data_IF_118072290815
#
_entry.id   IF_118072290815
#
_cell.length_a   1.000
_cell.length_b   1.000
_cell.length_c   1.000
_cell.angle_alpha   90.00
_cell.angle_beta   90.00
_cell.angle_gamma   90.00
#
_symmetry.space_group_name_H-M   'P 1'
#
loop_
_entity.id
_entity.type
_entity.pdbx_description
1 polymer ?
#
# COMPACT_ATOMS: atom_id res chain seq x y z
N UNK A 1 8.17 -23.14 -9.21
CA UNK A 1 7.11 -21.90 -10.01
C UNK A 1 8.06 -20.83 -9.31
N UNK A 2 7.42 -19.80 -9.86
CA UNK A 2 8.01 -18.22 -8.64
C UNK A 2 6.28 -18.03 -8.34
N UNK A 3 6.63 -17.87 -6.59
CA UNK A 3 5.73 -17.18 -6.09
C UNK A 3 4.61 -16.40 -6.01
N UNK A 4 3.46 -16.17 -5.60
CA UNK A 4 2.94 -15.03 -5.79
C UNK A 4 2.61 -14.00 -4.63
N UNK A 5 2.59 -12.82 -5.51
CA UNK A 5 2.98 -11.15 -4.62
C UNK A 5 1.27 -11.14 -4.73
N UNK A 6 0.85 -11.15 -3.31
CA UNK A 6 -0.96 -10.30 -3.29
C UNK A 6 -0.03 -8.84 -2.01
N UNK A 7 -1.04 -7.61 -2.56
CA UNK A 7 -0.56 -6.28 -1.50
C UNK A 7 -1.93 -6.22 -0.96
N UNK A 8 -1.57 -5.73 0.37
CA UNK A 8 -2.58 -4.84 0.70
C UNK A 8 -2.12 -3.48 1.19
N UNK A 9 -3.22 -2.92 0.14
CA UNK A 9 -3.08 -1.04 -0.01
C UNK A 9 -4.56 -0.43 0.93
N UNK A 10 -4.54 0.22 1.30
CA UNK A 10 -5.07 1.31 2.30
C UNK A 10 -4.67 2.50 2.73
N UNK A 11 -5.71 3.61 3.35
CA UNK A 11 -4.91 4.71 4.07
C UNK A 11 -5.14 4.27 5.37
N UNK A 12 -4.35 5.40 6.08
CA UNK A 12 -3.73 4.71 7.48
C UNK A 12 -4.88 4.93 8.33
N UNK A 13 -4.92 3.74 9.45
CA UNK A 13 -6.54 3.20 9.73
C UNK A 13 -7.28 2.64 8.73
N UNK A 14 -7.25 2.08 7.67
CA UNK A 14 -7.90 1.29 7.01
C UNK A 14 -8.03 -0.06 7.73
N UNK A 15 -7.68 -0.56 8.53
CA UNK A 15 -7.30 -1.83 9.07
C UNK A 15 -6.46 -2.82 8.15
N UNK A 16 -5.61 -2.25 7.62
CA UNK A 16 -4.16 -3.17 6.57
C UNK A 16 -3.72 -4.35 7.41
N UNK A 17 -2.99 -4.04 8.59
CA UNK A 17 -2.12 -4.85 9.56
C UNK A 17 -3.36 -5.61 9.79
N UNK A 18 -4.81 -5.43 10.62
CA UNK A 18 -5.27 -6.58 10.75
C UNK A 18 -5.67 -7.49 10.08
N UNK A 19 -6.32 -7.10 9.02
CA UNK A 19 -6.40 -7.92 7.61
C UNK A 19 -5.34 -8.78 7.21
N UNK A 20 -4.03 -8.28 7.17
CA UNK A 20 -3.03 -8.86 6.99
C UNK A 20 -2.58 -10.30 8.14
N UNK A 21 -2.84 -9.96 9.43
CA UNK A 21 -3.22 -11.64 10.17
C UNK A 21 -3.97 -12.19 10.55
N UNK A 22 -5.70 -11.70 9.47
CA UNK A 22 -6.74 -12.75 9.48
C UNK A 22 -6.23 -13.77 8.03
N UNK A 23 -5.41 -12.69 6.75
CA UNK A 23 -5.56 -13.45 5.93
C UNK A 23 -4.16 -14.61 5.74
N UNK A 24 -3.30 -14.33 6.74
CA UNK A 24 -2.21 -15.04 7.42
C UNK A 24 -2.74 -16.60 8.35
N UNK A 25 -3.77 -16.27 9.20
CA UNK A 25 -4.56 -16.88 10.28
C UNK A 25 -4.75 -18.34 9.15
N UNK A 26 -5.86 -17.42 8.05
CA UNK A 26 -6.67 -18.65 7.22
C UNK A 26 -5.89 -18.92 6.09
N UNK A 27 -4.81 -18.82 5.68
CA UNK A 27 -3.23 -19.66 5.34
C UNK A 27 -2.95 -20.77 5.64
N UNK A 28 -2.98 -20.39 7.05
CA UNK A 28 -1.78 -21.54 7.83
C UNK A 28 -1.35 -22.83 7.45
N UNK A 29 -1.69 -23.03 6.25
CA UNK A 29 -1.27 -24.29 5.93
C UNK A 29 -0.10 -24.36 4.71
N UNK A 30 0.17 -22.83 4.20
CA UNK A 30 0.89 -22.29 3.28
C UNK A 30 1.88 -22.21 4.04
N UNK A 31 3.14 -21.58 2.23
CA UNK A 31 4.28 -20.69 3.00
C UNK A 31 4.29 -19.47 3.15
N UNK A 32 4.50 -18.07 3.71
CA UNK A 32 3.81 -17.06 3.57
C UNK A 32 5.03 -16.38 4.72
N UNK A 33 5.58 -15.26 3.43
CA UNK A 33 6.36 -14.17 3.82
C UNK A 33 5.49 -12.63 4.22
N UNK A 34 5.32 -12.25 4.97
CA UNK A 34 4.81 -11.09 5.46
C UNK A 34 5.82 -10.00 4.73
N UNK A 35 6.15 -8.92 4.11
CA UNK A 35 7.17 -8.05 3.96
C UNK A 35 6.01 -6.49 4.40
N UNK A 36 6.77 -5.10 4.12
CA UNK A 36 5.88 -4.01 4.62
C UNK A 36 7.49 -3.10 4.10
N UNK A 37 6.67 -1.73 3.80
CA UNK A 37 7.51 -0.78 2.69
C UNK A 37 6.50 0.25 3.06
N UNK A 38 7.26 1.13 3.33
CA UNK A 38 9.29 1.36 3.05
C UNK A 38 9.47 0.35 4.82
N UNK A 39 10.66 -0.22 4.37
CA UNK A 39 11.51 -0.80 5.24
C UNK A 39 12.33 0.34 5.87
N UNK A 40 11.84 0.75 7.14
CA UNK A 40 12.41 1.93 7.79
C UNK A 40 13.27 1.53 8.70
N UNK A 41 13.45 0.37 8.93
CA UNK A 41 14.69 -0.25 9.59
C UNK A 41 15.96 -0.51 8.82
N UNK A 42 15.80 -0.25 7.45
CA UNK A 42 16.99 -0.33 6.54
C UNK A 42 17.76 0.97 5.78
N UNK A 43 18.81 0.58 5.55
CA UNK A 43 19.54 2.07 5.31
C UNK A 43 18.88 1.93 3.88
N UNK A 44 17.93 1.17 2.87
CA UNK A 44 17.81 1.67 1.69
C UNK A 44 17.08 2.73 1.79
N UNK A 45 15.88 3.20 3.10
CA UNK A 45 15.15 3.67 2.94
C UNK A 45 15.15 4.90 3.31
N UNK A 46 16.60 5.27 3.67
CA UNK A 46 17.64 6.71 4.06
C UNK A 46 16.61 7.92 3.52
N UNK A 47 16.42 8.00 1.87
CA UNK A 47 16.43 8.91 0.96
C UNK A 47 14.41 9.14 1.57
N UNK A 48 13.84 8.14 1.95
CA UNK A 48 12.53 8.25 2.28
C UNK A 48 12.40 8.31 3.79
N UNK A 49 13.27 8.73 4.46
CA UNK A 49 13.76 9.16 5.66
C UNK A 49 13.49 10.46 6.26
N UNK A 50 14.49 10.99 4.75
CA UNK A 50 15.05 12.34 4.90
C UNK A 50 13.60 12.84 4.24
N UNK A 51 12.94 12.09 2.81
CA UNK A 51 12.23 13.29 2.67
C UNK A 51 10.55 12.89 3.51
N UNK A 52 10.33 12.44 4.15
CA UNK A 52 9.45 12.41 5.31
C UNK A 52 9.83 13.31 6.45
N UNK A 53 11.03 13.86 6.67
CA UNK A 53 11.68 14.61 7.47
C UNK A 53 11.32 16.35 7.16
N UNK A 54 11.15 16.37 5.44
CA UNK A 54 11.31 17.69 4.98
C UNK A 54 13.20 18.28 4.56
N UNK A 55 13.75 16.92 4.82
CA UNK A 55 15.38 17.21 4.28
C UNK A 55 15.15 17.74 2.74
N UNK A 56 14.11 17.81 2.13
CA UNK A 56 13.97 18.30 0.47
C UNK A 56 13.17 19.34 0.56
N UNK A 57 12.50 19.49 1.08
CA UNK A 57 11.93 20.91 1.51
C UNK A 57 10.34 20.82 2.40
N UNK A 58 9.77 21.49 3.14
CA UNK A 58 8.99 21.52 3.97
C UNK A 58 7.72 21.88 3.27
N UNK A 59 7.34 22.17 2.33
CA UNK A 59 6.62 21.83 1.64
C UNK A 59 6.08 19.87 1.03
N UNK A 60 4.49 19.13 0.67
CA UNK A 60 4.83 17.93 -0.23
C UNK A 60 5.46 18.13 -1.13
N UNK A 61 4.89 18.87 -1.81
CA UNK A 61 5.19 19.72 -3.62
C UNK A 61 6.86 20.08 -3.74
N UNK A 62 7.59 20.63 -3.02
CA UNK A 62 8.83 20.71 -2.90
C UNK A 62 9.67 19.72 -3.55
N UNK A 63 9.10 18.16 -3.33
CA UNK A 63 9.91 17.61 -4.08
C UNK A 63 8.25 16.81 -5.36
N UNK A 64 8.91 16.81 -6.50
CA UNK A 64 7.90 15.90 -7.48
C UNK A 64 7.65 14.68 -7.60
N UNK A 65 6.49 14.32 -8.09
CA UNK A 65 5.59 12.65 -8.12
C UNK A 65 6.70 11.78 -8.34
N UNK A 66 7.82 12.25 -9.85
CA UNK A 66 8.94 11.44 -10.30
C UNK A 66 9.92 11.08 -9.08
N UNK A 67 10.45 12.03 -8.26
CA UNK A 67 11.28 11.92 -7.69
C UNK A 67 11.11 11.51 -6.39
N UNK A 68 9.75 11.76 -5.40
CA UNK A 68 9.72 11.44 -4.17
C UNK A 68 9.46 9.42 -4.60
N UNK A 69 8.96 9.12 -5.63
CA UNK A 69 8.35 7.97 -5.89
C UNK A 69 10.13 6.91 -6.36
N UNK A 70 10.90 7.68 -7.37
CA UNK A 70 12.20 7.26 -7.15
C UNK A 70 12.70 6.35 -5.88
N UNK A 71 12.57 7.30 -4.69
CA UNK A 71 12.87 7.16 -3.38
C UNK A 71 12.74 5.72 -2.72
N UNK A 72 11.01 5.82 -2.92
CA UNK A 72 10.09 4.56 -2.52
C UNK A 72 11.16 3.18 -3.23
N UNK A 73 10.57 3.64 -5.25
CA UNK A 73 11.56 2.12 -5.93
C UNK A 73 12.43 1.93 -5.21
N UNK A 74 13.85 2.75 -4.88
CA UNK A 74 15.00 2.28 -4.41
C UNK A 74 14.50 1.35 -3.49
N UNK A 75 14.02 1.65 -2.39
CA UNK A 75 13.62 1.23 -1.18
C UNK A 75 13.29 -0.52 -1.38
N UNK A 76 12.67 -0.73 -2.16
CA UNK A 76 11.43 -1.60 -2.73
C UNK A 76 12.39 -2.57 -3.29
N UNK A 77 13.20 -1.85 -4.11
CA UNK A 77 14.39 -2.78 -5.20
C UNK A 77 15.25 -3.73 -3.85
N UNK A 78 16.17 -3.06 -2.91
CA UNK A 78 16.87 -3.33 -2.38
C UNK A 78 15.98 -4.58 -1.11
N UNK A 79 15.33 -4.37 -1.01
CA UNK A 79 13.93 -5.03 0.04
C UNK A 79 13.95 -6.14 -0.42
N UNK A 80 13.78 -6.36 -1.78
CA UNK A 80 13.17 -7.18 -2.94
C UNK A 80 14.44 -8.09 -3.06
N UNK A 81 15.66 -7.45 -3.57
CA UNK A 81 16.76 -7.99 -3.69
C UNK A 81 17.28 -9.08 -2.55
N UNK A 82 17.37 -8.55 -0.98
CA UNK A 82 17.91 -8.99 0.23
C UNK A 82 17.21 -9.74 0.96
N UNK A 83 15.57 -8.85 0.84
CA UNK A 83 15.01 -10.22 2.20
C UNK A 83 14.14 -10.93 1.65
N UNK A 84 13.20 -10.99 0.50
CA UNK A 84 12.54 -11.45 0.16
C UNK A 84 12.35 -12.47 -1.48
N UNK A 85 13.74 -12.21 -2.51
CA UNK A 85 13.29 -12.45 -3.52
C UNK A 85 13.81 -14.09 -3.74
N UNK A 86 14.32 -14.31 -2.65
CA UNK A 86 15.01 -16.19 -2.65
C UNK A 86 13.58 -16.65 -1.95
N UNK A 87 12.92 -16.60 -1.48
CA UNK A 87 11.34 -16.66 -0.95
C UNK A 87 10.62 -16.96 -2.28
N UNK A 88 10.48 -15.79 -3.00
CA UNK A 88 9.24 -15.69 -3.96
C UNK A 88 9.95 -16.57 -4.89
N UNK A 89 11.15 -16.66 -5.92
CA UNK A 89 11.68 -17.66 -6.52
C UNK A 89 11.48 -18.94 -5.95
N UNK A 90 11.29 -19.49 -5.03
CA UNK A 90 11.03 -20.50 -4.18
C UNK A 90 9.45 -21.47 -4.75
N UNK A 91 8.44 -20.04 -4.66
CA UNK A 91 7.20 -20.22 -4.81
C UNK A 91 6.14 -20.02 -3.27
N UNK A 92 7.16 -19.26 -2.52
CA UNK A 92 6.80 -18.70 -1.35
C UNK A 92 5.72 -17.62 -1.48
N UNK A 93 4.39 -17.59 -0.76
CA UNK A 93 3.37 -16.66 -1.14
C UNK A 93 3.96 -15.18 0.08
N UNK A 94 4.10 -14.10 -0.93
CA UNK A 94 4.47 -12.68 -0.13
C UNK A 94 3.22 -12.10 0.07
N UNK A 95 3.27 -11.61 1.04
CA UNK A 95 1.97 -10.16 1.72
C UNK A 95 2.30 -9.21 1.79
N UNK A 96 2.32 -8.26 1.04
CA UNK A 96 2.67 -6.85 1.39
C UNK A 96 2.12 -5.99 1.78
N UNK A 97 2.38 -5.13 2.95
CA UNK A 97 1.58 -4.12 3.53
C UNK A 97 2.05 -2.64 2.79
N UNK A 98 1.55 -2.65 1.75
CA UNK A 98 2.50 -1.33 0.40
C UNK A 98 3.36 -1.94 -0.32
N UNK A 99 2.44 -1.47 -1.53
CA UNK A 99 4.01 -1.78 -2.18
C UNK A 99 4.45 -0.68 -3.19
N UNK A 100 4.63 -0.96 -4.76
CA UNK A 100 4.44 0.27 -6.15
C UNK A 100 3.48 0.75 -5.71
N UNK A 101 2.09 0.40 -5.49
CA UNK A 101 0.84 0.82 -5.56
C UNK A 101 0.37 1.57 -4.58
N UNK A 102 1.16 1.88 -3.31
CA UNK A 102 1.09 3.37 -2.94
C UNK A 102 1.83 4.13 -3.07
N UNK A 103 2.71 4.68 -3.91
CA UNK A 103 2.96 5.61 -4.89
C UNK A 103 1.76 5.90 -5.97
N UNK A 104 1.22 5.39 -6.21
CA UNK A 104 0.04 5.96 -7.45
C UNK A 104 -0.90 6.35 -6.92
N UNK A 105 -1.33 6.17 -5.34
CA UNK A 105 -2.44 7.42 -5.07
C UNK A 105 -1.77 8.39 -3.80
N UNK A 106 -0.51 8.43 -3.39
CA UNK A 106 0.26 8.82 -2.89
C UNK A 106 0.67 10.41 -3.62
N UNK A 107 1.35 9.96 -4.47
CA UNK A 107 2.55 10.66 -5.02
C UNK A 107 1.53 11.42 -6.25
N UNK A 108 1.11 10.76 -7.13
CA UNK A 108 -0.28 11.30 -8.14
C UNK A 108 -1.12 12.76 -7.74
N UNK A 109 -1.48 12.57 -6.08
CA UNK A 109 -1.85 13.65 -5.97
C UNK A 109 -1.03 15.26 -6.00
N UNK A 110 0.41 15.29 -6.45
CA UNK A 110 1.12 16.11 -6.44
C UNK A 110 0.84 16.82 -8.26
N UNK A 111 0.23 16.18 -8.67
CA UNK A 111 0.24 16.31 -10.22
C UNK A 111 -1.32 16.72 -10.50
N UNK A 112 -1.47 17.59 -11.89
CA UNK A 112 -3.23 17.07 -12.27
C UNK A 112 -3.31 15.79 -12.50
N UNK A 113 -4.64 15.96 -12.14
CA UNK A 113 -5.98 14.78 -12.14
C UNK A 113 -5.84 14.25 -14.09
N UNK A 114 -5.59 14.95 -15.34
CA UNK A 114 -5.87 14.57 -16.24
C UNK A 114 -4.01 13.96 -16.84
N UNK A 115 -2.98 14.02 -15.66
CA UNK A 115 -2.30 13.37 -16.00
C UNK A 115 -2.15 11.49 -14.84
N UNK A 116 -2.88 11.88 -14.08
CA UNK A 116 -2.68 10.29 -13.65
C UNK A 116 -2.57 9.26 -13.92
N UNK A 117 -3.04 9.00 -15.46
CA UNK A 117 -3.19 7.71 -16.19
C UNK A 117 -1.94 7.46 -16.51
N UNK A 118 -1.35 8.49 -17.29
CA UNK A 118 0.11 9.11 -17.49
C UNK A 118 1.27 8.59 -16.43
N UNK A 119 0.72 8.87 -15.46
CA UNK A 119 1.76 8.72 -14.18
C UNK A 119 1.45 7.39 -13.40
N UNK A 120 0.30 6.69 -13.84
CA UNK A 120 0.08 5.23 -13.56
C UNK A 120 1.08 4.08 -14.05
N UNK A 121 0.94 4.24 -15.54
CA UNK A 121 1.62 3.78 -17.22
C UNK A 121 3.25 3.90 -16.77
N UNK A 122 3.44 5.62 -16.66
CA UNK A 122 5.05 5.50 -16.39
C UNK A 122 5.29 4.81 -14.81
N UNK A 123 4.86 5.16 -13.98
CA UNK A 123 5.20 3.82 -12.59
C UNK A 123 5.28 2.26 -12.55
N UNK A 124 4.52 2.03 -13.32
CA UNK A 124 4.14 0.51 -13.30
C UNK A 124 5.62 0.19 -14.28
N UNK A 125 5.72 0.76 -15.47
CA UNK A 125 6.67 0.49 -16.51
C UNK A 125 8.27 0.61 -15.88
N UNK A 126 8.42 1.82 -14.96
CA UNK A 126 9.99 2.30 -14.12
C UNK A 126 10.36 1.01 -13.02
N UNK A 127 9.04 0.60 -12.41
CA UNK A 127 9.67 -0.33 -11.30
C UNK A 127 9.01 -1.99 -11.96
N UNK A 128 8.22 -2.24 -12.26
CA UNK A 128 8.09 -3.80 -13.27
C UNK A 128 9.01 -4.07 -13.97
N UNK A 129 9.31 -2.87 -15.23
CA UNK A 129 9.79 -3.19 -16.25
C UNK A 129 11.53 -2.54 -16.13
N UNK A 130 11.96 -1.48 -16.02
CA UNK A 130 13.02 -1.05 -15.63
C UNK A 130 13.49 -1.14 -14.54
N UNK A 131 13.32 -1.21 -13.29
CA UNK A 131 13.97 -1.55 -11.94
C UNK A 131 13.86 -3.52 -11.84
N UNK A 132 12.72 -4.12 -12.25
CA UNK A 132 12.80 -5.17 -12.26
C UNK A 132 11.99 -6.24 -11.76
N UNK A 133 11.54 -5.28 -10.22
CA UNK A 133 10.65 -5.65 -9.28
C UNK A 133 9.29 -6.97 -9.42
N UNK A 134 8.96 -7.33 -9.45
CA UNK A 134 7.86 -8.15 -9.17
C UNK A 134 6.35 -7.40 -9.50
N UNK A 135 5.59 -7.66 -11.07
CA UNK A 135 4.29 -6.97 -10.87
C UNK A 135 3.87 -7.89 -9.49
N UNK A 136 2.73 -6.98 -8.50
CA UNK A 136 1.69 -7.52 -7.96
C UNK A 136 0.85 -8.67 -8.59
N UNK A 137 0.33 -10.35 -8.14
CA UNK A 137 -0.55 -11.08 -8.84
C UNK A 137 -2.13 -10.44 -8.19
N UNK A 138 -2.14 -9.95 -6.92
CA UNK A 138 -3.55 -9.03 -6.67
C UNK A 138 -2.74 -7.88 -5.83
N UNK A 139 -3.96 -6.69 -5.76
CA UNK A 139 -3.75 -5.82 -5.40
C UNK A 139 -5.10 -5.44 -4.42
N UNK A 140 -5.51 -5.53 -3.23
CA UNK A 140 -6.41 -5.43 -2.53
C UNK A 140 -6.48 -3.87 -2.00
N UNK A 141 -7.56 -3.00 -2.27
CA UNK A 141 -7.16 -1.74 -1.59
C UNK A 141 -8.33 -1.90 -0.67
N UNK A 142 -8.02 -1.71 0.40
CA UNK A 142 -9.24 -1.22 1.89
C UNK A 142 -9.78 0.41 2.17
N UNK A 143 -11.05 0.48 1.01
CA UNK A 143 -11.25 1.22 0.79
C UNK A 143 -12.31 1.86 2.27
N UNK A 144 -11.39 2.31 3.36
CA UNK A 144 -12.42 3.05 4.47
C UNK A 144 -12.75 4.54 4.21
N UNK A 145 -13.93 5.04 4.28
CA UNK A 145 -13.79 6.50 4.36
C UNK A 145 -13.08 6.84 5.74
N UNK A 146 -12.82 8.58 5.92
CA UNK A 146 -11.37 9.18 6.37
C UNK A 146 -12.50 9.35 7.69
N UNK A 147 -13.13 9.72 7.71
CA UNK A 147 -14.02 10.15 8.85
C UNK A 147 -14.20 8.81 10.20
N UNK A 148 -14.45 7.60 9.53
CA UNK A 148 -14.27 6.34 10.31
C UNK A 148 -12.67 5.73 10.88
N UNK A 149 -11.59 6.33 9.57
CA UNK A 149 -10.56 5.65 9.83
C UNK A 149 -9.87 7.09 10.71
N UNK A 150 -10.06 7.74 10.67
CA UNK A 150 -9.45 9.01 11.94
C UNK A 150 -10.67 8.55 13.12
N UNK A 151 -11.32 8.55 13.29
CA UNK A 151 -11.98 7.84 14.52
C UNK A 151 -11.63 6.57 14.95
N UNK A 152 -11.07 5.52 14.18
CA UNK A 152 -9.96 4.30 15.01
C UNK A 152 -9.16 4.53 15.31
N UNK A 153 -8.01 5.69 14.58
CA UNK A 153 -6.76 6.03 14.74
C UNK A 153 -6.64 6.67 16.43
N UNK A 154 -7.66 7.36 16.24
CA UNK A 154 -8.03 8.70 17.43
C UNK A 154 -8.07 7.42 18.72
N UNK A 155 -9.16 6.45 18.63
CA UNK A 155 -9.38 5.57 19.85
C UNK A 155 -7.54 4.83 20.09
N UNK A 156 -6.96 4.34 18.96
CA UNK A 156 -5.66 3.61 18.94
C UNK A 156 -4.62 4.46 20.01
N UNK A 157 -4.86 5.65 19.39
CA UNK A 157 -4.01 6.72 19.95
C UNK A 157 -4.38 7.36 21.58
N UNK A 158 -5.26 6.54 21.85
CA UNK A 158 -6.19 7.00 23.57
C UNK A 158 -6.17 8.44 23.06
N UNK A 159 -6.80 9.31 22.06
CA UNK A 159 -7.01 10.60 21.86
C UNK A 159 -5.37 11.28 21.95
N UNK A 160 -4.56 11.00 21.78
CA UNK A 160 -3.51 11.76 21.54
C UNK A 160 -3.05 11.63 20.49
N UNK A 161 -3.62 13.06 19.76
CA UNK A 161 -2.96 13.73 18.25
C UNK A 161 -1.71 13.87 18.14
N UNK A 162 -1.00 14.36 19.09
CA UNK A 162 0.29 14.73 18.60
C UNK A 162 0.82 13.38 17.87
N UNK A 163 0.39 12.08 18.07
CA UNK A 163 0.73 11.04 17.39
C UNK A 163 0.72 10.55 15.93
N UNK A 164 -0.34 11.23 15.50
CA UNK A 164 -0.46 11.66 13.99
C UNK A 164 0.49 12.47 13.48
N UNK A 165 1.28 12.00 11.88
CA UNK A 165 2.10 12.23 10.91
C UNK A 165 1.38 12.98 10.65
N UNK A 166 2.25 14.34 9.57
CA UNK A 166 1.42 15.26 9.11
C UNK A 166 0.62 15.07 8.06
N UNK A 167 0.59 13.81 7.04
CA UNK A 167 0.12 12.89 6.06
C UNK A 167 -1.45 12.60 6.82
N UNK A 168 -1.81 12.20 8.01
CA UNK A 168 -2.56 11.32 8.80
C UNK A 168 -3.49 12.82 9.48
N UNK A 169 -3.02 13.84 9.60
CA UNK A 169 -3.51 15.07 10.36
C UNK A 169 -4.37 16.02 9.20
N UNK A 170 -3.45 15.82 7.67
CA UNK A 170 -4.29 16.40 6.95
C UNK A 170 -5.46 15.70 6.16
N UNK A 171 -6.73 16.33 6.52
CA UNK A 171 -8.40 15.71 5.79
C UNK A 171 -7.76 15.43 4.40
N UNK A 172 -7.88 17.14 3.81
CA UNK A 172 -7.77 17.16 2.19
C UNK A 172 -7.04 16.39 1.60
N UNK A 173 -5.97 16.45 2.14
CA UNK A 173 -4.99 15.32 1.18
C UNK A 173 -5.24 13.84 1.25
N UNK A 174 -5.89 13.47 2.64
CA UNK A 174 -6.43 11.91 2.53
C UNK A 174 -7.71 11.75 1.77
N UNK A 175 -8.80 13.08 1.49
CA UNK A 175 -9.67 12.62 0.58
C UNK A 175 -8.94 12.36 -0.99
N UNK A 176 -8.04 13.33 -1.37
CA UNK A 176 -7.61 13.61 -2.40
C UNK A 176 -6.61 12.07 -2.45
N UNK A 177 -5.98 11.70 -1.94
CA UNK A 177 -5.35 9.89 -1.70
C UNK A 177 -6.33 8.80 -2.09
N UNK A 178 -7.67 9.13 -1.42
CA UNK A 178 -8.42 7.86 -1.33
C UNK A 178 -8.88 8.55 -2.62
N UNK A 179 -9.15 9.47 -3.64
CA UNK A 179 -9.66 9.89 -4.83
C UNK A 179 -9.13 9.07 -6.05
N UNK A 180 -7.31 9.60 -5.49
CA UNK A 180 -6.40 8.92 -6.26
C UNK A 180 -6.84 7.33 -6.30
N UNK A 181 -6.60 6.81 -4.94
CA UNK A 181 -6.44 5.55 -4.93
C UNK A 181 -8.01 4.24 -6.01
N UNK A 182 -9.16 5.33 -5.77
CA UNK A 182 -10.22 4.62 -6.44
C UNK A 182 -9.76 4.57 -7.85
N UNK A 183 -9.19 5.51 -8.54
CA UNK A 183 -9.19 5.44 -9.46
C UNK A 183 -8.23 5.00 -10.40
N UNK A 184 -7.18 4.98 -9.34
CA UNK A 184 -6.13 3.91 -9.44
C UNK A 184 -6.65 2.30 -10.01
N UNK A 185 -7.58 2.11 -8.71
CA UNK A 185 -7.94 0.61 -8.72
C UNK A 185 -8.54 0.54 -9.78
N UNK A 186 -9.35 1.29 -10.61
CA UNK A 186 -10.28 0.82 -11.44
C UNK A 186 -9.45 0.88 -13.16
N UNK A 187 -8.51 1.68 -13.04
CA UNK A 187 -7.28 1.65 -14.49
C UNK A 187 -6.47 0.59 -13.98
N UNK A 188 -5.70 0.24 -12.98
CA UNK A 188 -4.89 -0.60 -12.75
C UNK A 188 -5.20 -2.32 -12.65
N UNK A 189 -6.72 -2.19 -12.10
CA UNK A 189 -7.78 -3.53 -12.16
C UNK A 189 -7.16 -3.91 -10.38
N UNK A 190 -7.21 -3.17 -9.42
CA UNK A 190 -6.75 -3.61 -8.16
C UNK A 190 -8.84 -3.89 -7.71
N UNK A 191 -8.45 -4.75 -6.39
CA UNK A 191 -10.01 -5.35 -5.81
C UNK A 191 -10.00 -3.73 -4.73
N UNK A 192 -11.51 -3.62 -5.00
CA UNK A 192 -11.44 -2.50 -3.87
C UNK A 192 -12.39 -3.09 -2.99
N UNK A 193 -12.09 -3.35 -1.61
CA UNK A 193 -12.85 -3.74 -0.48
C UNK A 193 -13.53 -2.65 0.16
N UNK A 194 -14.94 -2.85 -0.06
CA UNK A 194 -15.72 -1.17 0.81
C UNK A 194 -15.97 -1.60 2.18
N UNK A 195 -15.02 -0.66 3.38
CA UNK A 195 -14.67 -1.42 4.45
C UNK A 195 -15.74 -0.98 5.72
N UNK A 196 -16.58 -0.06 4.76
CA UNK A 196 -17.91 0.38 5.55
C UNK A 196 -19.17 -0.03 5.50
N UNK A 197 -19.75 -0.03 6.31
CA UNK A 197 -21.28 -0.29 6.74
C UNK A 197 -22.20 1.17 7.31
N UNK A 198 -22.72 2.25 6.09
CA UNK A 198 -23.12 3.05 6.55
C UNK A 198 -22.00 3.96 7.09
N UNK A 199 -21.68 4.44 8.83
CA UNK A 199 -21.03 5.25 9.42
C UNK A 199 -20.43 4.49 10.09
N UNK A 200 -20.20 3.08 10.18
CA UNK A 200 -19.53 2.16 11.21
C UNK A 200 -18.73 1.38 9.96
N UNK A 201 -17.77 0.89 10.97
CA UNK A 201 -16.50 -0.13 10.21
C UNK A 201 -17.64 -1.11 9.98
N UNK A 202 -17.21 -1.68 8.70
CA UNK A 202 -17.72 -3.94 8.84
C UNK A 202 -16.94 -4.28 9.71
N UNK A 203 -17.24 -5.52 10.28
CA UNK A 203 -16.21 -6.74 10.86
C UNK A 203 -15.04 -7.15 10.34
N UNK A 204 -14.28 -7.36 11.48
CA UNK A 204 -13.03 -7.65 10.86
C UNK A 204 -12.84 -9.24 9.97
N UNK A 205 -14.16 -10.10 10.72
CA UNK A 205 -14.41 -11.18 9.66
C UNK A 205 -15.03 -11.13 8.38
N UNK A 206 -15.92 -9.97 8.68
CA UNK A 206 -16.64 -9.76 7.01
C UNK A 206 -15.63 -9.53 5.87
N UNK A 207 -14.56 -8.23 6.36
CA UNK A 207 -13.84 -7.85 5.87
C UNK A 207 -12.72 -8.89 4.59
N UNK A 208 -12.37 -9.76 6.11
CA UNK A 208 -11.61 -10.88 5.93
C UNK A 208 -11.56 -11.83 5.07
N UNK A 209 -13.15 -12.31 5.38
CA UNK A 209 -13.77 -13.67 4.67
C UNK A 209 -13.52 -13.08 2.61
N UNK A 210 -13.94 -11.81 2.96
CA UNK A 210 -13.89 -11.24 0.81
C UNK A 210 -12.43 -11.06 0.58
N UNK A 211 -11.66 -10.58 1.36
CA UNK A 211 -9.75 -10.28 1.19
C UNK A 211 -9.82 -11.91 0.98
N UNK A 212 -10.27 -12.91 1.89
CA UNK A 212 -9.82 -14.85 1.68
C UNK A 212 -10.33 -14.99 0.23
N UNK A 213 -11.65 -14.92 -0.43
CA UNK A 213 -12.21 -15.23 -1.26
C UNK A 213 -11.79 -14.98 -2.54
N UNK A 214 -10.95 -13.54 -2.40
CA UNK A 214 -10.03 -12.89 -3.56
C UNK A 214 -8.91 -13.60 -3.47
N UNK A 215 -7.77 -13.82 -2.64
CA UNK A 215 -6.87 -14.37 -2.69
C UNK A 215 -6.50 -15.70 -3.17
N UNK A 216 -7.50 -16.68 -2.37
CA UNK A 216 -8.10 -18.04 -3.03
C UNK A 216 -8.37 -18.29 -4.41
N UNK A 217 -8.45 -17.52 -4.91
CA UNK A 217 -9.07 -17.70 -6.51
C UNK A 217 -7.16 -17.38 -6.92
N UNK A 218 -7.12 -16.44 -6.54
CA UNK A 218 -5.21 -15.99 -7.25
C UNK A 218 -4.69 -17.24 -6.91
N UNK A 219 -4.81 -17.87 -5.92
CA UNK A 219 -3.94 -19.03 -5.41
C UNK A 219 -3.92 -20.53 -6.22
N UNK A 220 -5.39 -20.61 -6.58
CA UNK A 220 -5.64 -22.09 -7.38
C UNK A 220 -5.80 -21.54 -8.70
N UNK A 221 -5.59 -20.66 -9.25
CA UNK A 221 -4.90 -20.48 -10.62
C UNK A 221 -3.45 -21.11 -11.03
N UNK A 222 -2.78 -21.90 -10.21
CA UNK A 222 -1.38 -22.24 -10.67
C UNK A 222 -1.35 -23.69 -10.49
#
# INVERSE_FOLDING_TARGET
MKGKLIVIEGLDGSGKSTQIEFLKSKLSDKQIRQIKLPDYDSPSSTLVKMYLHGEFGKNPDDVNAYAASAFYAVDRFANFKTKWKEFYDNGDIIISDRYTTSNAYHQSTKIPRESWSEYFDWLEDFEYNLIGIPKPDAVIYLDMPIEISQKMMSKRYSGDETKKDIHESNIEYLLKCREAALVAAEEMGWHVIKCNNGDKPRSIDDIGDEIFGIVSKELADV
#
